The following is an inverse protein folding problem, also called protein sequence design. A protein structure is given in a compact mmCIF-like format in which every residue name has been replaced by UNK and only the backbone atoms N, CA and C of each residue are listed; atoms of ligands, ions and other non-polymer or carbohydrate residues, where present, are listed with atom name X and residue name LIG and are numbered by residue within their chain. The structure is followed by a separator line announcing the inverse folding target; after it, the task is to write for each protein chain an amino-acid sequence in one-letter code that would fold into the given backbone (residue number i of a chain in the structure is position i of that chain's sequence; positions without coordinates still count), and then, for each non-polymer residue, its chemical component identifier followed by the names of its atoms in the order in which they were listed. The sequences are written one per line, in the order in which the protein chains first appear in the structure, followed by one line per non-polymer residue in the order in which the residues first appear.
data_IF_364220784650
#
_entry.id   IF_364220784650
#
_cell.length_a   1.000
_cell.length_b   1.000
_cell.length_c   1.000
_cell.angle_alpha   90.00
_cell.angle_beta   90.00
_cell.angle_gamma   90.00
#
_symmetry.space_group_name_H-M   'P 1'
#
loop_
_entity.id
_entity.type
_entity.pdbx_description
1 polymer ?
#
# COMPACT_ATOMS: atom_id res chain seq x y z
N UNK A 1 -46.96 -16.90 9.53
CA UNK A 1 -46.21 -15.85 9.09
C UNK A 1 -44.86 -15.30 9.68
N UNK A 2 -44.22 -14.97 8.89
CA UNK A 2 -43.59 -14.03 8.24
C UNK A 2 -42.70 -12.67 9.55
N UNK A 3 -41.54 -12.47 9.51
CA UNK A 3 -40.35 -12.66 8.41
C UNK A 3 -38.99 -12.82 9.17
N UNK A 4 -38.05 -13.63 8.97
CA UNK A 4 -37.05 -12.56 7.86
C UNK A 4 -36.79 -11.40 8.14
N UNK A 5 -35.47 -11.66 8.45
CA UNK A 5 -34.44 -10.32 8.89
C UNK A 5 -33.11 -10.61 9.52
N UNK A 6 -32.48 -11.06 8.59
CA UNK A 6 -31.17 -10.12 7.66
C UNK A 6 -30.47 -10.05 8.82
N UNK A 7 -28.82 -10.22 8.87
CA UNK A 7 -27.64 -10.95 8.02
C UNK A 7 -27.16 -9.58 7.97
N UNK A 8 -26.72 -8.81 8.91
CA UNK A 8 -26.07 -7.51 8.17
C UNK A 8 -25.17 -6.86 9.84
N UNK A 9 -24.30 -7.67 10.25
CA UNK A 9 -23.46 -8.05 11.47
C UNK A 9 -21.98 -8.35 10.52
N UNK A 10 -21.68 -8.02 9.21
CA UNK A 10 -20.19 -8.36 8.74
C UNK A 10 -20.08 -7.19 8.45
N UNK A 11 -19.79 -6.03 8.53
CA UNK A 11 -19.49 -5.14 7.65
C UNK A 11 -18.39 -3.62 8.68
N UNK A 12 -18.19 -4.26 9.64
CA UNK A 12 -17.40 -3.42 10.58
C UNK A 12 -15.62 -4.03 10.93
N UNK A 13 -14.82 -4.25 9.78
CA UNK A 13 -13.20 -4.26 9.91
C UNK A 13 -12.97 -3.47 8.46
N UNK A 14 -13.49 -2.23 8.54
CA UNK A 14 -12.20 -1.66 7.83
C UNK A 14 -11.30 -1.30 9.11
N UNK A 15 -10.25 -2.06 9.10
CA UNK A 15 -9.15 -1.41 9.88
C UNK A 15 -8.44 0.03 9.28
N UNK A 16 -9.17 1.47 9.48
CA UNK A 16 -8.17 2.40 8.55
C UNK A 16 -6.63 1.65 9.52
N UNK A 17 -5.77 1.34 8.42
CA UNK A 17 -4.31 0.94 7.96
C UNK A 17 -4.46 2.74 7.34
N UNK A 18 -4.74 4.08 7.35
CA UNK A 18 -4.31 4.87 6.96
C UNK A 18 -4.21 5.73 8.23
N UNK A 19 -3.46 5.84 9.20
CA UNK A 19 -2.80 6.47 10.25
C UNK A 19 -1.08 6.70 10.59
N UNK A 20 -0.55 6.76 9.46
CA UNK A 20 0.69 7.00 9.92
C UNK A 20 1.09 8.34 8.46
N UNK A 21 0.01 9.04 7.93
CA UNK A 21 0.69 9.95 7.36
C UNK A 21 1.42 11.11 8.33
N UNK A 22 2.46 11.04 7.87
CA UNK A 22 3.25 12.71 7.65
C UNK A 22 3.11 13.64 8.79
N UNK A 23 3.63 13.50 9.96
CA UNK A 23 4.47 15.02 10.55
C UNK A 23 5.82 14.97 10.49
N UNK A 24 5.79 15.32 9.00
CA UNK A 24 7.35 16.25 8.79
C UNK A 24 7.28 17.56 8.24
N UNK A 25 6.95 18.39 8.47
CA UNK A 25 6.59 19.46 7.92
C UNK A 25 6.65 20.84 8.88
N UNK A 26 7.35 20.91 9.79
CA UNK A 26 7.53 22.09 10.79
C UNK A 26 8.90 22.32 10.99
N UNK A 27 9.67 22.87 9.96
CA UNK A 27 11.54 22.90 9.80
C UNK A 27 11.42 24.33 9.35
N UNK A 28 10.84 25.01 9.04
CA UNK A 28 11.05 25.90 7.98
C UNK A 28 10.96 27.34 8.33
N UNK A 29 10.81 27.56 9.79
CA UNK A 29 10.84 28.91 10.88
C UNK A 29 12.30 29.10 11.59
N UNK A 30 13.40 28.39 11.34
CA UNK A 30 13.99 28.82 12.32
C UNK A 30 15.80 29.15 11.67
N UNK A 31 15.69 29.41 10.51
CA UNK A 31 17.06 30.06 10.24
C UNK A 31 16.70 31.46 9.48
N UNK A 32 16.24 32.33 10.10
CA UNK A 32 16.23 33.79 9.78
C UNK A 32 17.37 34.61 10.55
N UNK A 33 17.57 34.66 11.69
CA UNK A 33 18.05 35.17 12.64
C UNK A 33 19.76 35.29 12.91
N UNK A 34 20.40 34.54 11.71
CA UNK A 34 21.99 33.65 11.93
C UNK A 34 22.97 34.62 10.49
N UNK A 35 22.46 35.70 9.70
CA UNK A 35 22.80 35.73 8.44
C UNK A 35 24.30 36.97 8.91
N UNK A 36 24.09 37.60 9.96
CA UNK A 36 25.16 39.11 9.97
C UNK A 36 26.25 39.03 10.38
N UNK A 37 26.97 38.09 10.32
CA UNK A 37 28.42 37.88 11.13
C UNK A 37 29.14 36.82 10.77
N UNK A 38 29.99 36.29 9.80
CA UNK A 38 30.35 35.00 9.18
C UNK A 38 31.41 35.53 8.03
N UNK A 39 32.68 35.27 7.68
CA UNK A 39 33.65 35.64 7.21
C UNK A 39 33.83 34.50 5.75
N UNK A 40 33.85 34.83 4.79
CA UNK A 40 33.71 34.49 3.64
C UNK A 40 34.56 33.19 3.09
N UNK A 41 35.12 32.57 4.58
CA UNK A 41 36.26 31.35 4.61
C UNK A 41 35.58 30.51 5.18
N UNK A 42 34.67 30.58 5.80
CA UNK A 42 34.21 29.82 6.72
C UNK A 42 32.62 29.28 5.82
N UNK A 43 32.46 29.80 4.87
CA UNK A 43 30.86 29.70 4.54
C UNK A 43 31.34 28.67 3.77
N UNK A 44 32.37 28.49 2.71
CA UNK A 44 32.37 27.42 2.03
C UNK A 44 32.66 26.07 2.28
N UNK A 45 33.19 25.61 3.79
CA UNK A 45 33.05 24.38 4.62
C UNK A 45 31.68 24.08 4.59
N UNK A 46 31.40 25.18 5.41
CA UNK A 46 29.80 25.26 5.90
C UNK A 46 28.77 24.31 5.46
N UNK A 47 28.83 24.52 3.51
CA UNK A 47 27.94 24.83 2.42
C UNK A 47 27.98 23.19 2.14
N UNK A 48 29.74 22.45 2.08
CA UNK A 48 30.10 21.28 1.53
C UNK A 48 29.54 20.24 2.61
N UNK A 49 29.74 20.63 4.28
CA UNK A 49 28.76 20.02 5.52
C UNK A 49 27.67 19.78 5.01
N UNK A 50 26.92 20.83 5.06
CA UNK A 50 25.09 20.76 4.83
C UNK A 50 25.23 19.95 3.49
N UNK A 51 25.71 20.05 2.54
CA UNK A 51 25.37 19.27 1.67
C UNK A 51 25.40 17.33 1.60
N UNK A 52 26.73 17.26 2.28
CA UNK A 52 26.94 15.79 2.68
C UNK A 52 25.98 15.41 3.45
N UNK A 53 25.91 16.00 5.10
CA UNK A 53 24.90 16.12 5.95
C UNK A 53 23.02 15.31 5.02
N UNK A 54 23.05 16.37 4.41
CA UNK A 54 21.72 15.90 3.81
C UNK A 54 21.84 14.59 2.87
N UNK A 55 23.03 14.43 1.74
CA UNK A 55 22.75 13.62 1.41
C UNK A 55 22.71 12.05 1.73
N UNK A 56 23.59 12.20 2.72
CA UNK A 56 23.71 11.12 3.68
C UNK A 56 21.88 10.72 4.88
N UNK A 57 21.29 12.28 5.39
CA UNK A 57 20.00 11.94 5.60
C UNK A 57 19.14 11.17 4.85
N UNK A 58 19.13 11.77 3.20
CA UNK A 58 18.74 11.09 2.31
C UNK A 58 18.75 9.91 1.56
N UNK A 59 20.18 9.25 1.99
CA UNK A 59 19.97 8.05 1.52
C UNK A 59 19.72 7.09 2.40
N UNK A 60 19.83 7.24 4.08
CA UNK A 60 19.26 6.71 4.82
C UNK A 60 17.74 6.82 5.35
N UNK A 61 17.18 7.42 4.54
CA UNK A 61 15.39 7.35 4.61
C UNK A 61 15.14 6.65 3.53
N UNK A 62 16.08 6.74 2.30
CA UNK A 62 15.67 5.84 1.40
C UNK A 62 15.85 4.61 1.55
N UNK A 63 16.75 3.92 2.53
CA UNK A 63 16.97 2.79 2.54
C UNK A 63 15.92 1.78 3.41
N UNK A 64 15.85 2.63 4.45
CA UNK A 64 14.38 2.36 5.12
C UNK A 64 12.86 2.68 4.28
N UNK A 65 12.43 3.75 3.92
CA UNK A 65 11.56 3.38 2.60
C UNK A 65 11.71 2.05 2.21
N UNK A 66 12.95 1.19 1.49
CA UNK A 66 13.10 0.62 0.71
C UNK A 66 12.45 -0.32 1.62
N UNK A 67 13.42 -0.73 2.80
CA UNK A 67 13.35 -1.79 3.78
C UNK A 67 11.16 -1.90 4.07
N UNK A 68 11.11 -0.42 4.32
CA UNK A 68 9.36 -0.96 4.52
C UNK A 68 8.68 -1.46 3.64
N UNK A 69 8.85 -1.05 2.13
CA UNK A 69 8.08 -0.73 0.72
C UNK A 69 8.42 -2.85 0.51
N UNK A 70 9.63 -3.39 0.73
CA UNK A 70 9.91 -4.96 0.64
C UNK A 70 9.12 -5.47 1.85
N UNK A 71 9.11 -4.88 3.55
CA UNK A 71 8.13 -5.88 4.06
C UNK A 71 6.35 -5.59 3.79
N UNK A 72 6.38 -4.47 3.25
CA UNK A 72 4.62 -4.55 3.12
C UNK A 72 4.35 -5.07 1.64
N UNK A 73 5.40 -5.54 0.73
CA UNK A 73 5.01 -6.57 -0.08
C UNK A 73 4.89 -7.64 0.16
N UNK A 74 6.05 -8.49 1.12
CA UNK A 74 5.83 -9.76 1.85
C UNK A 74 4.38 -9.83 2.55
N UNK A 75 3.98 -8.78 3.38
CA UNK A 75 2.35 -8.50 4.13
C UNK A 75 1.20 -8.58 2.86
N UNK A 76 1.27 -7.74 1.76
CA UNK A 76 0.73 -8.54 0.83
C UNK A 76 0.09 -10.08 0.33
N UNK A 77 1.50 -10.27 0.20
CA UNK A 77 1.84 -11.90 -0.48
C UNK A 77 1.25 -12.81 0.44
N UNK A 78 1.37 -12.01 2.10
CA UNK A 78 0.79 -13.21 2.81
C UNK A 78 -0.32 -13.14 3.07
N UNK A 79 -0.95 -12.13 2.85
CA UNK A 79 -2.53 -11.36 3.18
C UNK A 79 -3.19 -12.55 2.12
N UNK A 80 -2.65 -12.22 0.36
CA UNK A 80 -3.01 -12.58 -0.39
C UNK A 80 -3.20 -14.57 -0.24
N UNK A 81 -1.98 -15.07 0.01
CA UNK A 81 -2.47 -16.64 0.23
C UNK A 81 -2.75 -16.97 1.50
N UNK A 82 -3.12 -16.32 2.36
CA UNK A 82 -4.24 -16.42 3.34
C UNK A 82 -5.90 -16.09 2.94
N UNK A 83 -5.84 -15.19 1.92
CA UNK A 83 -7.39 -14.63 1.14
C UNK A 83 -7.29 -16.41 0.88
N UNK A 84 -6.47 -16.81 -0.59
CA UNK A 84 -6.75 -17.80 -1.38
C UNK A 84 -7.42 -18.81 -0.11
N UNK A 85 -6.74 -19.32 0.64
CA UNK A 85 -6.70 -20.48 1.70
C UNK A 85 -7.81 -20.53 1.70
N UNK A 86 -8.85 -19.30 2.59
CA UNK A 86 -9.99 -19.26 3.01
C UNK A 86 -11.01 -19.08 1.84
N UNK A 87 -10.84 -18.87 0.73
CA UNK A 87 -11.78 -18.92 -0.10
C UNK A 87 -12.11 -20.00 -0.83
N UNK A 88 -10.89 -21.07 -0.94
CA UNK A 88 -11.07 -22.51 -1.56
C UNK A 88 -11.69 -23.53 -0.34
N UNK A 89 -11.62 -23.25 0.96
CA UNK A 89 -11.75 -23.25 1.89
C UNK A 89 -13.86 -23.48 2.05
N UNK A 90 -14.13 -22.03 1.92
CA UNK A 90 -15.65 -21.42 1.63
C UNK A 90 -16.42 -22.43 0.67
N UNK A 91 -15.34 -22.38 -0.27
CA UNK A 91 -15.67 -23.16 -1.76
C UNK A 91 -16.17 -24.49 -1.60
N UNK A 92 -15.57 -25.27 -1.05
CA UNK A 92 -15.64 -26.48 -0.84
C UNK A 92 -16.63 -26.62 0.34
N UNK A 93 -17.03 -25.88 1.16
CA UNK A 93 -18.06 -25.94 2.41
C UNK A 93 -18.87 -25.64 1.44
N UNK A 94 -19.10 -24.89 0.81
CA UNK A 94 -20.47 -24.67 -0.14
C UNK A 94 -20.90 -25.53 -0.97
N UNK A 95 -20.11 -26.35 -1.96
CA UNK A 95 -20.16 -27.46 -2.93
C UNK A 95 -20.41 -28.60 -1.86
N UNK A 96 -20.29 -28.81 -0.58
CA UNK A 96 -20.58 -30.14 -0.03
C UNK A 96 -21.95 -29.95 0.75
N UNK A 97 -21.93 -28.40 1.20
CA UNK A 97 -23.38 -28.30 1.85
C UNK A 97 -24.77 -28.42 0.52
N UNK A 98 -24.26 -28.06 -0.42
CA UNK A 98 -25.24 -28.39 -1.85
C UNK A 98 -25.01 -29.53 -2.36
N UNK A 99 -24.33 -30.45 -2.19
CA UNK A 99 -24.38 -31.85 -2.29
C UNK A 99 -25.25 -33.02 -1.11
N UNK A 100 -24.85 -32.04 0.00
CA UNK A 100 -25.55 -32.66 0.86
C UNK A 100 -27.25 -32.12 1.27
N UNK A 101 -27.19 -31.18 0.24
CA UNK A 101 -29.11 -30.72 0.57
C UNK A 101 -29.39 -32.22 -0.42
N UNK A 102 -28.81 -31.69 -1.96
CA UNK A 102 -29.86 -32.28 -3.07
C UNK A 102 -29.60 -33.92 -2.51
N UNK A 103 -28.31 -34.68 -2.18
CA UNK A 103 -28.44 -35.95 -1.68
C UNK A 103 -29.64 -36.07 -0.70
N UNK A 104 -29.77 -35.57 0.68
CA UNK A 104 -30.79 -35.99 1.19
C UNK A 104 -32.64 -35.37 0.64
N UNK A 105 -32.84 -34.48 -0.15
CA UNK A 105 -34.00 -34.46 -0.83
C UNK A 105 -34.59 -35.87 -1.65
N UNK A 106 -33.80 -36.84 -2.10
CA UNK A 106 -34.41 -37.87 -2.78
C UNK A 106 -34.85 -37.32 -4.41
N UNK A 107 -34.63 -35.59 -4.40
CA UNK A 107 -34.31 -35.42 -6.15
C UNK A 107 -33.05 -36.00 -6.63
N UNK A 108 -32.55 -37.05 -6.71
CA UNK A 108 -31.59 -37.92 -7.72
C UNK A 108 -31.39 -36.35 -8.90
N UNK A 109 -29.99 -36.45 -8.84
CA UNK A 109 -29.69 -35.57 -9.98
C UNK A 109 -29.78 -36.24 -11.27
N UNK A 110 -31.07 -35.45 -11.71
CA UNK A 110 -31.10 -34.99 -13.27
C UNK A 110 -29.79 -34.47 -13.85
N UNK A 111 -29.35 -35.52 -14.92
CA UNK A 111 -28.54 -34.22 -15.53
C UNK A 111 -28.60 -33.03 -16.10
N UNK A 112 -28.21 -32.30 -16.09
CA UNK A 112 -28.31 -31.12 -16.22
C UNK A 112 -29.46 -29.95 -16.04
N UNK A 113 -29.82 -30.01 -14.43
CA UNK A 113 -30.92 -29.74 -13.67
C UNK A 113 -30.02 -28.79 -13.14
N UNK A 114 -30.96 -27.43 -12.32
CA UNK A 114 -30.82 -26.18 -11.35
C UNK A 114 -29.96 -26.17 -10.49
N UNK A 115 -29.31 -27.55 -10.05
CA UNK A 115 -28.49 -28.13 -8.55
C UNK A 115 -26.96 -27.51 -9.67
N UNK A 116 -26.61 -27.92 -10.47
CA UNK A 116 -25.30 -27.39 -11.46
C UNK A 116 -25.62 -25.91 -11.89
N UNK A 117 -26.13 -25.71 -12.10
CA UNK A 117 -26.31 -24.33 -11.98
C UNK A 117 -25.95 -23.14 -11.07
N UNK A 118 -26.27 -24.07 -9.89
CA UNK A 118 -26.00 -23.15 -9.04
C UNK A 118 -24.74 -23.42 -8.54
N UNK A 119 -23.81 -24.36 -8.72
CA UNK A 119 -22.64 -24.85 -8.93
C UNK A 119 -21.52 -23.84 -9.01
N UNK A 120 -22.05 -23.94 -10.86
CA UNK A 120 -21.87 -22.89 -11.99
C UNK A 120 -21.43 -21.64 -11.19
N UNK A 121 -22.89 -20.86 -10.51
CA UNK A 121 -22.74 -19.75 -10.25
C UNK A 121 -21.86 -19.26 -8.90
N UNK A 122 -21.45 -20.11 -8.16
CA UNK A 122 -20.87 -20.36 -6.61
C UNK A 122 -19.45 -20.01 -7.56
N UNK A 123 -18.87 -21.21 -8.12
CA UNK A 123 -17.75 -21.02 -8.81
C UNK A 123 -17.70 -19.76 -9.48
N UNK A 124 -18.29 -18.92 -10.20
CA UNK A 124 -17.74 -17.37 -11.22
C UNK A 124 -17.95 -16.60 -10.28
N UNK A 125 -19.17 -16.62 -8.89
CA UNK A 125 -19.10 -15.66 -7.98
C UNK A 125 -17.30 -15.71 -7.14
N UNK A 126 -16.68 -16.93 -7.01
CA UNK A 126 -15.77 -17.49 -6.43
C UNK A 126 -14.26 -17.22 -7.12
N UNK A 127 -14.50 -16.84 -8.48
CA UNK A 127 -13.50 -16.30 -9.57
C UNK A 127 -14.05 -14.62 -9.63
N UNK A 128 -14.55 -14.33 -9.36
CA UNK A 128 -14.70 -12.79 -9.67
C UNK A 128 -14.15 -12.22 -8.48
N UNK A 129 -14.26 -12.85 -6.77
CA UNK A 129 -14.20 -12.38 -5.82
C UNK A 129 -11.98 -12.62 -6.13
N UNK A 130 -11.74 -13.78 -6.57
CA UNK A 130 -10.16 -13.61 -6.84
C UNK A 130 -10.10 -12.42 -7.41
N UNK A 131 -10.61 -12.21 -8.40
CA UNK A 131 -10.21 -11.19 -9.77
C UNK A 131 -10.19 -9.93 -8.69
N UNK A 132 -11.22 -9.42 -8.24
CA UNK A 132 -11.54 -7.98 -7.52
C UNK A 132 -9.71 -8.05 -6.39
N UNK A 133 -9.65 -9.04 -5.74
CA UNK A 133 -9.00 -9.17 -4.71
C UNK A 133 -7.53 -9.29 -5.28
N UNK A 134 -6.94 -9.65 -6.53
CA UNK A 134 -6.18 -9.69 -7.51
C UNK A 134 -5.90 -8.03 -7.90
N UNK A 135 -6.30 -7.38 -8.02
CA UNK A 135 -6.51 -5.96 -8.85
C UNK A 135 -6.64 -5.21 -7.53
N UNK A 136 -6.56 -5.21 -6.26
CA UNK A 136 -6.75 -4.48 -5.10
C UNK A 136 -5.00 -4.66 -4.37
N UNK A 137 -4.36 -6.55 -4.84
CA UNK A 137 -3.15 -6.29 -4.46
C UNK A 137 -1.75 -5.90 -5.52
N UNK A 138 -2.54 -5.50 -6.62
CA UNK A 138 -1.73 -5.33 -7.70
C UNK A 138 -1.95 -3.15 -7.47
N UNK A 139 -3.07 -2.93 -7.31
CA UNK A 139 -3.13 -1.41 -6.79
C UNK A 139 -2.36 -1.11 -5.79
N UNK A 140 -2.09 -2.21 -4.72
CA UNK A 140 -1.47 -1.54 -3.07
C UNK A 140 -0.01 -1.76 -3.74
N UNK A 141 0.60 -2.79 -4.50
CA UNK A 141 2.02 -3.25 -5.12
C UNK A 141 1.91 -1.71 -5.85
N UNK A 142 1.57 -1.17 -6.97
CA UNK A 142 1.43 0.36 -7.65
C UNK A 142 1.64 1.94 -6.83
N UNK A 143 0.75 1.39 -5.31
CA UNK A 143 0.99 2.49 -4.62
C UNK A 143 2.50 2.43 -3.99
N UNK A 144 2.60 1.16 -3.28
CA UNK A 144 4.23 1.44 -2.87
C UNK A 144 4.90 1.88 -4.00
N UNK A 145 5.41 1.37 -5.26
CA UNK A 145 6.24 1.64 -6.13
C UNK A 145 5.96 3.39 -6.51
N UNK A 146 4.83 3.61 -6.33
CA UNK A 146 4.83 5.18 -6.98
C UNK A 146 5.01 6.00 -5.61
N UNK A 147 4.70 5.39 -4.35
CA UNK A 147 5.59 6.43 -2.99
C UNK A 147 7.12 5.74 -3.30
N UNK A 148 7.62 5.33 -3.87
CA UNK A 148 9.03 5.30 -3.34
C UNK A 148 9.56 5.91 -4.93
N UNK A 149 8.85 5.74 -5.69
CA UNK A 149 9.31 6.98 -6.84
C UNK A 149 9.08 8.42 -6.77
N UNK A 150 8.54 8.53 -6.07
CA UNK A 150 7.95 10.04 -5.60
C UNK A 150 8.73 10.80 -4.46
N UNK A 151 9.58 9.75 -3.57
CA UNK A 151 10.42 10.01 -2.72
C UNK A 151 11.86 9.51 -3.30
N UNK A 152 12.03 9.67 -4.26
CA UNK A 152 13.55 9.42 -5.16
C UNK A 152 13.22 10.58 -6.01
N UNK A 153 12.05 11.41 -6.36
CA UNK A 153 11.96 12.54 -7.12
C UNK A 153 12.49 13.61 -5.87
N UNK A 154 11.50 13.89 -4.99
CA UNK A 154 11.63 14.66 -4.16
C UNK A 154 13.32 14.86 -3.80
N UNK A 155 13.75 13.58 -3.16
CA UNK A 155 15.36 13.31 -3.00
C UNK A 155 16.06 14.62 -4.25
N UNK A 156 15.69 13.92 -5.28
CA UNK A 156 16.62 14.82 -6.45
C UNK A 156 16.23 15.94 -6.63
N UNK A 157 14.60 16.49 -6.65
CA UNK A 157 15.10 18.26 -6.73
C UNK A 157 15.28 18.89 -5.70
N UNK A 158 15.23 18.35 -4.37
CA UNK A 158 15.81 19.15 -2.88
C UNK A 158 17.27 19.42 -3.49
N UNK A 159 17.94 17.90 -3.60
CA UNK A 159 19.55 18.35 -4.30
C UNK A 159 19.76 19.28 -5.95
N UNK A 160 19.05 19.64 -6.32
CA UNK A 160 19.09 19.89 -7.71
C UNK A 160 18.56 21.90 -7.14
N UNK A 161 18.00 22.03 -6.43
CA UNK A 161 17.67 23.29 -5.61
C UNK A 161 18.52 23.85 -4.73
N UNK A 162 19.00 22.63 -3.74
CA UNK A 162 20.29 23.48 -3.10
C UNK A 162 21.78 23.87 -3.54
N UNK A 163 22.00 22.91 -5.23
CA UNK A 163 23.19 23.00 -6.11
C UNK A 163 22.61 24.44 -6.62
N UNK A 164 21.96 24.32 -7.26
CA UNK A 164 21.12 25.90 -7.73
C UNK A 164 21.14 27.28 -6.57
N UNK A 165 20.90 27.13 -5.85
CA UNK A 165 21.38 28.31 -4.32
C UNK A 165 22.57 28.05 -4.28
N UNK A 166 23.35 27.05 -4.14
CA UNK A 166 25.04 27.58 -4.22
C UNK A 166 25.76 28.22 -5.04
N UNK A 167 25.35 28.00 -6.45
CA UNK A 167 25.76 28.38 -7.94
C UNK A 167 25.24 30.14 -7.76
N UNK A 168 24.10 30.21 -7.24
CA UNK A 168 23.60 31.80 -7.62
C UNK A 168 24.69 32.32 -6.18
N UNK A 169 24.65 32.23 -5.23
CA UNK A 169 25.77 32.57 -4.17
C UNK A 169 26.78 32.48 -4.27
N UNK A 170 27.32 31.57 -5.40
CA UNK A 170 28.98 32.23 -5.34
C UNK A 170 28.50 33.05 -6.90
N UNK A 171 27.83 33.10 -7.64
CA UNK A 171 27.88 34.09 -8.76
C UNK A 171 27.32 35.62 -8.09
N UNK A 172 26.52 35.98 -7.16
CA UNK A 172 26.85 37.02 -6.34
C UNK A 172 27.52 37.27 -5.30
N UNK A 173 28.78 36.86 -5.72
CA UNK A 173 29.95 37.13 -5.00
C UNK A 173 31.21 37.27 -5.96
#
# INVERSE_FOLDING_TARGET
MASFSSAVSALNAVTPVLGTTMQFISAGAGLANSIAARSNGDMARQQEHDFTQLAQQQKVNMEIAQQNAALEREKIEQAAADTESRRRTALKRAVARQRAQYGASGLGAAPGGSGEAVLLGLFDQSEEEKNTANALDTLRKKALDQGLANQQTLNLLQTQQLKANQALERALL
#
